data_IF_864939822007
#
_entry.id   IF_864939822007
#
_cell.length_a   1.000
_cell.length_b   1.000
_cell.length_c   1.000
_cell.angle_alpha   90.00
_cell.angle_beta   90.00
_cell.angle_gamma   90.00
#
_symmetry.space_group_name_H-M   'P 1'
#
loop_
_entity.id
_entity.type
_entity.pdbx_description
1 polymer ?
#
# COMPACT_ATOMS: atom_id res chain seq x y z
N UNK A 1 -7.30 -43.28 28.28
CA UNK A 1 -7.36 -42.17 27.66
C UNK A 1 -7.40 -42.73 26.13
N UNK A 2 -8.50 -42.76 25.11
CA UNK A 2 -8.72 -43.14 24.18
C UNK A 2 -7.51 -42.14 23.06
N UNK A 3 -6.67 -42.82 22.51
CA UNK A 3 -5.75 -41.67 21.21
C UNK A 3 -6.58 -40.85 21.05
N UNK A 4 -6.55 -39.62 20.95
CA UNK A 4 -6.89 -38.53 20.74
C UNK A 4 -6.53 -38.75 18.50
N UNK A 5 -7.83 -38.83 17.97
CA UNK A 5 -7.80 -39.07 16.61
C UNK A 5 -6.68 -37.82 15.62
N UNK A 6 -5.80 -38.31 15.42
CA UNK A 6 -4.88 -37.11 14.98
C UNK A 6 -5.38 -36.32 13.24
N UNK A 7 -5.13 -35.28 13.79
CA UNK A 7 -6.33 -34.42 12.70
C UNK A 7 -5.27 -34.67 11.49
N UNK A 8 -6.38 -34.92 10.56
CA UNK A 8 -6.01 -35.73 9.18
C UNK A 8 -6.52 -34.81 8.10
N UNK A 9 -7.08 -33.65 8.28
CA UNK A 9 -7.38 -32.81 7.70
C UNK A 9 -6.52 -31.32 7.25
N UNK A 10 -5.98 -30.63 6.19
CA UNK A 10 -5.39 -29.27 6.16
C UNK A 10 -5.98 -28.11 7.01
N UNK A 11 -5.54 -27.87 7.97
CA UNK A 11 -5.90 -26.93 8.41
C UNK A 11 -6.51 -25.32 7.87
N UNK A 12 -5.93 -25.21 6.71
CA UNK A 12 -5.91 -24.40 5.40
C UNK A 12 -7.37 -24.61 4.30
N UNK A 13 -6.93 -25.69 3.72
CA UNK A 13 -7.61 -26.15 2.70
C UNK A 13 -8.92 -27.15 3.25
N UNK A 14 -8.72 -27.56 4.39
CA UNK A 14 -9.98 -28.51 4.97
C UNK A 14 -10.03 -29.59 4.01
N UNK A 15 -9.51 -30.23 3.29
CA UNK A 15 -9.41 -30.99 1.82
C UNK A 15 -8.23 -32.16 2.25
N UNK A 16 -7.04 -31.57 1.87
CA UNK A 16 -5.92 -32.96 2.01
C UNK A 16 -5.52 -33.15 3.08
N UNK A 17 -4.85 -34.77 3.48
CA UNK A 17 -4.08 -35.22 4.14
C UNK A 17 -2.93 -34.26 5.03
N UNK A 18 -3.13 -34.22 6.05
CA UNK A 18 -2.18 -33.24 6.49
C UNK A 18 -1.31 -34.04 7.32
N UNK A 19 0.39 -34.03 6.27
CA UNK A 19 1.50 -34.56 6.96
C UNK A 19 2.47 -33.51 7.68
N UNK A 20 2.38 -32.21 7.42
CA UNK A 20 3.22 -31.46 8.55
C UNK A 20 2.94 -30.77 9.58
N UNK A 21 3.35 -30.61 10.50
CA UNK A 21 3.11 -30.64 12.34
C UNK A 21 3.93 -29.49 12.62
N UNK A 22 3.80 -29.05 13.69
CA UNK A 22 4.95 -28.10 14.62
C UNK A 22 5.72 -27.39 13.75
N UNK A 23 5.60 -26.39 12.92
CA UNK A 23 5.94 -25.97 12.18
C UNK A 23 6.76 -24.69 13.21
N UNK A 24 6.09 -24.27 13.96
CA UNK A 24 6.93 -23.80 15.04
C UNK A 24 8.02 -24.04 16.08
N UNK A 25 8.42 -25.47 16.03
CA UNK A 25 8.62 -26.08 17.01
C UNK A 25 8.03 -26.65 18.26
N UNK A 26 6.72 -26.05 18.37
CA UNK A 26 5.98 -26.30 19.38
C UNK A 26 4.90 -27.18 19.22
N UNK A 27 5.52 -28.55 19.26
CA UNK A 27 3.78 -29.45 18.65
C UNK A 27 2.92 -29.76 19.72
N UNK A 28 2.79 -29.22 21.28
CA UNK A 28 2.07 -29.18 22.28
C UNK A 28 1.14 -28.04 22.03
N UNK A 29 1.81 -26.81 21.69
CA UNK A 29 0.43 -25.92 21.75
C UNK A 29 0.05 -25.32 20.38
N UNK A 30 0.66 -25.96 19.34
CA UNK A 30 0.33 -25.60 18.05
C UNK A 30 -0.37 -27.33 17.16
N UNK A 31 -1.61 -27.15 17.34
CA UNK A 31 -1.85 -28.84 17.15
C UNK A 31 -2.31 -28.64 15.87
N UNK A 32 -2.55 -27.84 14.89
CA UNK A 32 -3.25 -27.54 13.47
C UNK A 32 -1.98 -28.59 12.38
N UNK A 33 -2.46 -28.91 11.80
CA UNK A 33 -1.70 -29.70 10.81
C UNK A 33 -1.74 -29.30 9.44
N UNK A 34 -0.65 -28.96 8.23
CA UNK A 34 -0.85 -28.48 7.02
C UNK A 34 -0.38 -29.54 5.79
N UNK A 35 -0.98 -29.17 5.12
CA UNK A 35 -0.50 -30.11 3.50
C UNK A 35 0.32 -29.30 2.84
N UNK A 36 1.31 -30.18 2.40
CA UNK A 36 2.57 -29.83 1.32
C UNK A 36 2.17 -28.33 0.44
N UNK A 37 1.23 -28.35 -0.30
CA UNK A 37 0.36 -27.42 -1.04
C UNK A 37 0.03 -25.67 0.00
N UNK A 38 -0.33 -26.38 0.80
CA UNK A 38 -0.74 -25.02 1.41
C UNK A 38 0.17 -24.29 2.12
N UNK A 39 1.65 -25.32 2.44
CA UNK A 39 2.65 -24.41 3.15
C UNK A 39 3.30 -23.77 2.49
N UNK A 40 3.60 -24.90 1.03
CA UNK A 40 4.38 -23.82 -0.24
C UNK A 40 3.66 -22.46 -0.68
N UNK A 41 2.24 -22.53 -0.56
CA UNK A 41 1.45 -21.58 -0.99
C UNK A 41 1.91 -20.36 -0.07
N UNK A 42 2.05 -20.30 1.10
CA UNK A 42 2.14 -19.53 2.25
C UNK A 42 3.51 -19.07 1.98
N UNK A 43 5.00 -19.88 1.78
CA UNK A 43 5.93 -19.57 2.00
C UNK A 43 6.32 -18.86 0.79
N UNK A 44 5.19 -19.14 -0.51
CA UNK A 44 5.23 -18.41 -2.08
C UNK A 44 4.76 -16.65 -1.73
N UNK A 45 3.91 -16.70 -0.97
CA UNK A 45 2.80 -15.44 -0.42
C UNK A 45 3.88 -14.28 0.12
N UNK A 46 4.56 -15.14 0.87
CA UNK A 46 5.88 -14.84 2.17
C UNK A 46 7.22 -14.47 1.43
N UNK A 47 6.87 -14.79 0.40
CA UNK A 47 8.44 -14.51 -0.02
C UNK A 47 7.86 -13.15 -1.36
N UNK A 48 7.11 -13.45 -2.39
CA UNK A 48 6.25 -12.44 -2.63
C UNK A 48 5.95 -11.26 -2.22
N UNK A 49 5.49 -11.25 -0.97
CA UNK A 49 5.47 -9.74 0.37
C UNK A 49 6.65 -9.25 0.60
N UNK A 50 8.20 -10.14 0.44
CA UNK A 50 9.05 -9.91 1.28
C UNK A 50 10.04 -8.51 0.65
N UNK A 51 10.09 -7.66 0.82
CA UNK A 51 11.08 -6.39 0.49
C UNK A 51 12.31 -7.04 0.95
N UNK A 52 13.07 -7.00 -0.42
CA UNK A 52 15.09 -7.11 -0.27
C UNK A 52 15.61 -6.47 0.57
N UNK A 53 16.26 -6.19 1.53
CA UNK A 53 17.17 -5.03 2.41
C UNK A 53 16.23 -5.54 3.47
N UNK A 54 14.94 -5.71 3.96
CA UNK A 54 14.32 -6.16 4.48
C UNK A 54 13.92 -7.21 5.73
N UNK A 55 14.79 -7.21 7.33
CA UNK A 55 14.75 -8.47 7.88
C UNK A 55 13.36 -8.79 8.66
N UNK A 56 12.83 -9.28 6.70
CA UNK A 56 11.47 -10.20 7.24
C UNK A 56 11.25 -11.05 8.01
N UNK A 57 10.51 -11.28 9.28
CA UNK A 57 10.05 -12.47 10.10
C UNK A 57 8.98 -13.82 9.27
N UNK A 58 9.81 -15.12 9.20
CA UNK A 58 8.76 -15.74 8.83
C UNK A 58 7.93 -16.32 10.50
N UNK A 59 6.56 -16.60 9.65
CA UNK A 59 5.52 -17.02 11.00
C UNK A 59 4.96 -18.45 11.24
N UNK A 60 4.78 -18.98 11.91
CA UNK A 60 4.03 -20.24 11.81
C UNK A 60 2.61 -20.15 10.92
N UNK A 61 1.83 -20.60 10.00
CA UNK A 61 0.46 -19.75 9.50
C UNK A 61 -0.18 -20.56 10.07
N UNK A 62 -0.64 -21.26 10.91
CA UNK A 62 -1.38 -21.83 12.24
C UNK A 62 -1.39 -20.96 13.48
N UNK A 63 -0.11 -20.58 14.02
CA UNK A 63 -0.42 -19.59 15.65
C UNK A 63 0.05 -18.56 15.41
N UNK A 64 0.81 -18.15 14.35
CA UNK A 64 1.52 -16.94 13.52
C UNK A 64 2.53 -16.26 14.78
N UNK A 65 3.33 -16.95 15.60
CA UNK A 65 4.15 -16.92 16.25
C UNK A 65 5.48 -16.67 15.21
N UNK A 66 6.51 -16.25 15.49
CA UNK A 66 7.47 -16.14 14.92
C UNK A 66 8.56 -17.75 14.87
N UNK A 67 9.01 -17.97 13.69
CA UNK A 67 9.83 -19.31 13.77
C UNK A 67 10.85 -18.77 12.87
N UNK A 68 11.93 -19.72 13.84
CA UNK A 68 13.50 -19.61 12.96
C UNK A 68 13.73 -20.69 11.85
N UNK A 69 14.03 -19.77 10.70
CA UNK A 69 13.64 -20.04 9.53
C UNK A 69 14.62 -21.55 8.84
N UNK A 70 15.51 -21.45 9.92
CA UNK A 70 16.10 -22.70 9.58
C UNK A 70 14.99 -24.40 10.04
N UNK A 71 14.96 -24.33 11.72
CA UNK A 71 13.59 -25.26 12.35
C UNK A 71 12.39 -25.01 10.49
N UNK A 72 11.71 -23.91 10.28
CA UNK A 72 11.38 -24.10 9.43
C UNK A 72 11.15 -24.70 8.10
N UNK A 73 12.28 -24.71 7.73
CA UNK A 73 13.08 -25.31 6.79
C UNK A 73 13.80 -26.94 6.74
N UNK A 74 13.69 -27.42 8.23
CA UNK A 74 13.80 -28.41 8.28
C UNK A 74 12.32 -29.56 8.15
N UNK A 75 11.60 -28.45 8.59
CA UNK A 75 10.19 -29.11 8.78
C UNK A 75 8.99 -29.27 7.32
N UNK A 76 9.79 -29.03 6.69
CA UNK A 76 9.54 -28.68 4.99
C UNK A 76 10.15 -30.15 4.43
N UNK A 77 9.73 -31.06 3.60
CA UNK A 77 9.78 -32.33 3.16
C UNK A 77 10.03 -32.39 1.92
N UNK A 78 9.43 -30.84 1.13
CA UNK A 78 9.43 -30.66 -0.21
C UNK A 78 10.86 -29.67 -0.95
N UNK A 79 11.37 -30.28 -1.98
CA UNK A 79 12.32 -29.52 -2.61
C UNK A 79 12.04 -27.80 -3.02
N UNK A 80 10.51 -27.55 -3.45
CA UNK A 80 10.33 -26.52 -4.20
C UNK A 80 10.09 -25.59 -2.81
N UNK A 81 9.42 -25.62 -2.09
CA UNK A 81 9.28 -25.20 -0.47
C UNK A 81 10.81 -24.63 0.01
N UNK A 82 11.69 -25.62 0.02
CA UNK A 82 13.13 -25.11 0.79
C UNK A 82 13.92 -24.12 -0.75
N UNK A 83 13.48 -24.27 -1.81
CA UNK A 83 14.15 -23.46 -2.58
C UNK A 83 13.62 -21.88 -2.11
N UNK A 84 11.98 -21.75 -2.41
CA UNK A 84 11.39 -20.78 -1.62
C UNK A 84 11.87 -20.06 -0.82
N UNK A 85 12.81 -21.11 0.86
CA UNK A 85 12.95 -20.26 1.51
C UNK A 85 14.31 -19.95 1.43
N UNK A 86 14.91 -20.51 0.61
CA UNK A 86 16.49 -20.41 0.37
C UNK A 86 16.16 -18.51 -0.47
N UNK A 87 15.47 -18.48 -1.64
CA UNK A 87 15.35 -17.52 -2.20
C UNK A 87 14.93 -16.14 -0.72
N UNK A 88 14.12 -16.31 0.06
CA UNK A 88 13.59 -15.65 1.40
C UNK A 88 14.25 -15.22 1.89
N UNK A 89 15.58 -15.88 1.87
CA UNK A 89 16.69 -15.95 2.98
C UNK A 89 17.93 -15.00 2.49
N UNK A 90 17.74 -15.18 0.81
CA UNK A 90 18.60 -14.18 0.06
C UNK A 90 18.40 -12.79 0.22
N UNK A 91 17.28 -12.44 0.14
CA UNK A 91 16.16 -11.20 0.13
C UNK A 91 16.38 -10.69 1.55
N UNK A 92 16.58 -12.03 3.10
CA UNK A 92 16.63 -11.14 4.23
C UNK A 92 18.30 -10.78 3.99
N UNK A 93 18.95 -11.26 3.48
CA UNK A 93 20.37 -11.19 3.37
C UNK A 93 20.86 -9.88 2.98
N UNK A 94 20.61 -9.51 1.72
CA UNK A 94 20.06 -7.98 1.30
C UNK A 94 20.25 -6.60 2.28
N UNK A 95 19.75 -6.96 3.24
CA UNK A 95 19.59 -5.80 4.42
C UNK A 95 21.17 -5.86 5.01
N UNK A 96 22.07 -6.83 5.10
CA UNK A 96 23.20 -6.90 5.47
C UNK A 96 24.61 -6.93 4.12
N UNK A 97 24.08 -6.29 3.15
CA UNK A 97 24.64 -6.10 1.86
C UNK A 97 25.34 -4.54 1.50
N UNK A 98 27.08 -4.53 1.20
CA UNK A 98 27.30 -3.07 0.87
C UNK A 98 27.79 -2.82 -0.47
N UNK A 99 27.64 -1.93 -1.02
CA UNK A 99 28.18 -1.47 -2.32
C UNK A 99 29.27 -1.05 -2.38
N UNK A 100 30.36 -1.57 -3.12
CA UNK A 100 31.82 -1.24 -3.18
C UNK A 100 32.09 -0.09 -3.93
N UNK A 101 32.75 1.14 -3.49
CA UNK A 101 33.00 2.06 -4.11
C UNK A 101 34.05 1.58 -5.57
N UNK A 102 34.70 1.12 -5.03
CA UNK A 102 35.96 0.76 -6.43
C UNK A 102 35.50 -0.18 -7.43
N UNK A 103 34.25 -1.00 -7.21
CA UNK A 103 33.93 -2.07 -8.21
C UNK A 103 32.36 -1.90 -8.95
N UNK A 104 32.01 -1.48 -7.66
CA UNK A 104 30.06 -1.66 -7.72
C UNK A 104 29.77 -2.54 -7.37
N UNK A 105 30.77 -3.88 -7.19
CA UNK A 105 29.85 -5.06 -6.65
C UNK A 105 29.26 -5.19 -5.08
N UNK A 106 28.02 -5.36 -4.92
CA UNK A 106 27.09 -5.83 -3.69
C UNK A 106 28.30 -7.13 -2.79
N UNK A 107 28.57 -6.91 -1.81
CA UNK A 107 29.05 -7.83 -1.26
C UNK A 107 27.87 -7.69 0.33
N UNK A 108 27.47 -9.28 0.48
CA UNK A 108 27.09 -9.71 2.32
C UNK A 108 28.34 -9.67 2.95
N UNK A 109 27.55 -8.79 4.20
CA UNK A 109 28.81 -8.50 4.97
C UNK A 109 28.74 -9.45 6.57
N UNK A 110 27.85 -10.42 6.42
CA UNK A 110 27.05 -11.42 7.38
C UNK A 110 28.40 -12.35 7.22
N UNK A 111 28.70 -13.06 7.64
CA UNK A 111 29.67 -14.17 7.93
C UNK A 111 28.93 -15.45 7.43
N UNK A 112 30.11 -16.39 6.75
CA UNK A 112 29.42 -17.43 5.81
C UNK A 112 29.28 -18.48 7.14
N UNK A 113 27.67 -19.22 6.85
CA UNK A 113 27.74 -20.04 8.13
C UNK A 113 27.90 -21.41 7.31
N UNK A 114 28.11 -22.10 8.67
CA UNK A 114 28.38 -23.43 8.16
C UNK A 114 27.29 -24.43 8.02
N UNK A 115 26.45 -24.76 7.13
CA UNK A 115 25.29 -25.18 7.49
C UNK A 115 25.04 -26.37 8.12
N UNK A 116 26.74 -27.33 7.91
CA UNK A 116 26.87 -28.51 8.66
C UNK A 116 26.60 -28.74 9.86
N UNK A 117 26.80 -27.44 10.21
CA UNK A 117 27.36 -27.41 11.83
C UNK A 117 26.01 -27.09 12.32
N UNK A 118 25.00 -26.09 11.70
CA UNK A 118 24.08 -25.87 12.39
C UNK A 118 22.77 -26.32 12.33
N UNK A 119 22.81 -27.25 11.45
CA UNK A 119 21.76 -28.49 11.04
C UNK A 119 22.07 -29.57 12.20
N UNK A 120 23.27 -30.12 12.19
CA UNK A 120 23.73 -30.71 13.45
C UNK A 120 23.60 -30.31 14.78
N UNK A 121 23.60 -28.84 14.94
CA UNK A 121 23.23 -28.32 16.53
C UNK A 121 22.03 -28.50 16.97
N UNK A 122 21.29 -28.07 15.77
CA UNK A 122 19.51 -28.17 16.17
C UNK A 122 19.01 -29.51 16.13
N UNK A 123 19.81 -30.42 15.84
CA UNK A 123 19.01 -31.86 15.28
C UNK A 123 19.38 -32.40 16.80
N UNK A 124 20.83 -31.88 17.57
CA UNK A 124 21.33 -33.10 18.98
C UNK A 124 20.45 -32.06 20.08
N UNK A 125 19.43 -31.21 19.67
CA UNK A 125 19.52 -30.37 21.07
C UNK A 125 20.04 -29.83 22.27
N UNK A 126 21.80 -30.50 21.92
CA UNK A 126 22.46 -29.80 23.19
C UNK A 126 23.41 -28.76 22.90
N UNK A 127 23.58 -27.86 23.95
CA UNK A 127 24.25 -27.02 23.53
C UNK A 127 25.83 -27.14 23.22
N UNK A 128 26.41 -26.82 22.77
CA UNK A 128 27.96 -27.16 22.31
C UNK A 128 28.50 -26.30 23.10
N UNK A 129 28.98 -27.37 24.36
CA UNK A 129 29.66 -26.84 25.42
C UNK A 129 30.55 -25.77 26.11
N UNK A 130 31.01 -25.58 24.61
CA UNK A 130 32.21 -24.97 24.36
C UNK A 130 31.72 -23.29 24.28
N UNK A 131 30.45 -23.07 23.99
CA UNK A 131 30.07 -21.47 23.78
C UNK A 131 29.99 -21.01 25.09
N UNK A 132 30.36 -19.77 25.10
CA UNK A 132 29.80 -18.50 26.23
C UNK A 132 28.46 -18.10 25.45
N UNK A 133 27.47 -18.28 26.32
CA UNK A 133 26.27 -17.66 25.79
C UNK A 133 25.22 -18.50 24.86
N UNK A 134 25.68 -19.90 24.98
CA UNK A 134 25.36 -20.95 24.17
C UNK A 134 23.64 -21.10 24.35
N UNK A 135 23.00 -21.01 25.47
CA UNK A 135 21.68 -20.83 25.99
C UNK A 135 21.09 -19.48 25.12
N UNK A 136 21.51 -18.48 25.70
CA UNK A 136 21.01 -17.39 25.20
C UNK A 136 21.14 -16.95 23.46
N UNK A 137 22.26 -17.47 22.88
CA UNK A 137 21.86 -17.57 21.06
C UNK A 137 20.49 -18.38 20.79
N UNK A 138 20.37 -19.31 21.63
CA UNK A 138 19.10 -20.71 21.23
C UNK A 138 17.68 -20.02 21.91
N UNK A 139 17.74 -19.17 23.02
CA UNK A 139 16.83 -18.13 22.92
C UNK A 139 16.59 -17.07 22.05
N UNK A 140 17.98 -15.66 21.70
CA UNK A 140 17.42 -15.37 20.69
C UNK A 140 17.23 -15.75 19.44
N UNK A 141 17.42 -16.96 18.88
CA UNK A 141 17.24 -17.75 17.73
C UNK A 141 15.58 -18.18 17.73
N UNK A 142 15.09 -18.30 18.74
CA UNK A 142 13.64 -19.01 19.32
C UNK A 142 12.90 -17.75 19.24
N UNK A 143 13.37 -16.13 19.72
CA UNK A 143 12.76 -15.42 19.36
C UNK A 143 12.40 -14.89 20.75
N UNK A 144 13.01 -15.69 21.83
CA UNK A 144 12.73 -15.27 23.19
C UNK A 144 13.31 -14.29 23.99
N UNK A 145 14.67 -14.06 23.19
CA UNK A 145 15.40 -13.05 23.60
C UNK A 145 15.70 -11.93 22.75
N UNK A 146 15.84 -10.75 23.25
CA UNK A 146 15.67 -9.77 22.05
C UNK A 146 17.39 -8.91 21.55
N UNK A 147 17.19 -8.33 20.90
CA UNK A 147 18.93 -8.68 20.38
C UNK A 147 19.30 -7.54 21.23
N UNK A 148 18.66 -6.20 21.60
CA UNK A 148 19.13 -5.77 22.94
C UNK A 148 19.93 -6.68 24.06
N UNK A 149 19.26 -7.38 24.46
CA UNK A 149 19.13 -8.53 25.48
C UNK A 149 20.79 -9.41 25.38
N UNK A 150 20.30 -10.04 24.04
CA UNK A 150 21.42 -10.73 23.80
C UNK A 150 23.24 -9.78 23.45
N UNK A 151 22.69 -8.32 22.61
CA UNK A 151 24.43 -7.89 22.59
C UNK A 151 24.39 -7.27 24.01
N UNK A 152 23.84 -7.24 24.76
CA UNK A 152 24.38 -6.76 26.14
C UNK A 152 24.61 -7.80 27.20
N UNK A 153 24.33 -9.09 27.09
CA UNK A 153 25.15 -9.80 27.45
C UNK A 153 26.36 -10.85 27.12
N UNK A 154 26.07 -10.56 25.23
CA UNK A 154 28.02 -10.45 24.46
C UNK A 154 28.46 -9.92 25.05
N UNK A 155 28.55 -8.18 25.36
CA UNK A 155 29.10 -7.46 25.91
C UNK A 155 29.64 -7.72 27.41
N UNK A 156 28.48 -8.23 28.15
CA UNK A 156 29.14 -8.58 29.61
C UNK A 156 30.36 -9.65 29.85
N UNK A 157 29.91 -10.80 28.88
CA UNK A 157 30.89 -12.15 28.55
C UNK A 157 32.13 -11.85 27.43
N UNK A 158 32.40 -10.83 27.19
CA UNK A 158 33.40 -10.13 26.54
C UNK A 158 33.21 -11.17 25.61
N UNK A 159 32.08 -11.53 24.45
CA UNK A 159 31.85 -12.51 23.34
C UNK A 159 31.80 -11.78 22.21
N UNK A 160 32.61 -11.88 20.74
CA UNK A 160 33.05 -11.33 20.01
C UNK A 160 31.45 -11.40 19.19
N UNK A 161 30.81 -10.20 18.21
CA UNK A 161 29.86 -10.74 18.28
C UNK A 161 29.84 -11.46 16.95
N UNK A 162 31.51 -11.09 15.96
CA UNK A 162 31.66 -12.13 14.69
C UNK A 162 31.95 -13.75 14.89
N UNK A 163 31.75 -14.01 16.34
CA UNK A 163 32.02 -15.64 16.52
C UNK A 163 30.63 -16.25 16.68
N UNK A 164 29.19 -15.31 17.61
CA UNK A 164 28.37 -15.45 17.41
C UNK A 164 27.37 -15.40 16.37
N UNK A 165 27.69 -14.17 15.23
CA UNK A 165 27.37 -14.40 14.24
C UNK A 165 27.22 -15.74 13.38
N UNK A 166 28.82 -16.35 13.66
CA UNK A 166 28.92 -17.85 13.04
C UNK A 166 27.82 -18.67 13.70
N UNK A 167 27.21 -18.91 14.57
CA UNK A 167 26.63 -19.68 15.33
C UNK A 167 25.07 -19.41 14.95
N UNK A 168 24.78 -18.28 14.43
CA UNK A 168 23.40 -18.11 14.29
C UNK A 168 22.82 -18.25 12.67
N UNK A 169 22.36 -19.96 12.29
CA UNK A 169 22.08 -20.15 11.10
C UNK A 169 20.93 -19.33 10.43
N UNK A 170 19.96 -18.46 11.25
CA UNK A 170 19.05 -18.01 10.64
C UNK A 170 19.08 -16.37 10.65
N UNK A 171 19.57 -15.82 8.87
CA UNK A 171 19.87 -15.23 8.47
C UNK A 171 18.93 -13.38 9.02
N UNK A 172 17.64 -14.13 9.47
CA UNK A 172 17.05 -12.53 9.91
C UNK A 172 17.64 -12.58 11.29
N UNK A 173 17.79 -13.54 12.42
CA UNK A 173 18.33 -12.78 13.37
C UNK A 173 19.52 -12.99 13.44
N UNK A 174 20.77 -13.09 12.43
CA UNK A 174 21.81 -12.66 12.07
C UNK A 174 22.15 -11.34 11.53
N UNK A 175 21.18 -11.09 10.14
CA UNK A 175 21.33 -9.41 10.02
C UNK A 175 20.64 -8.98 10.98
N UNK A 176 20.16 -8.94 11.79
CA UNK A 176 19.09 -8.31 13.25
C UNK A 176 20.25 -8.05 14.08
N UNK A 177 21.25 -9.05 14.38
CA UNK A 177 22.42 -8.81 15.44
C UNK A 177 23.51 -7.33 14.53
N UNK A 178 23.70 -8.03 13.76
CA UNK A 178 24.76 -7.55 12.54
C UNK A 178 24.29 -6.07 12.38
N UNK A 179 23.52 -5.64 11.87
CA UNK A 179 22.84 -4.42 11.74
C UNK A 179 22.70 -3.73 13.01
N UNK A 180 22.60 -4.40 14.39
CA UNK A 180 22.17 -3.58 15.58
C UNK A 180 23.88 -3.24 15.72
N UNK A 181 24.64 -4.05 16.06
CA UNK A 181 25.87 -3.82 16.15
C UNK A 181 26.45 -3.00 15.31
N UNK A 182 26.45 -2.85 13.77
CA UNK A 182 26.65 -1.69 12.97
C UNK A 182 26.34 -0.15 13.33
N UNK A 183 25.02 -0.26 13.65
CA UNK A 183 24.34 0.90 14.26
C UNK A 183 24.79 1.67 15.17
N UNK A 184 25.28 0.59 15.84
CA UNK A 184 26.08 1.69 17.57
C UNK A 184 27.15 1.72 17.81
N UNK A 185 28.08 0.72 16.91
CA UNK A 185 29.58 0.77 17.64
C UNK A 185 30.31 0.47 16.84
N UNK A 186 30.02 -0.06 14.97
CA UNK A 186 31.61 -0.40 13.94
C UNK A 186 30.55 0.50 13.05
N UNK A 187 30.31 1.40 12.79
CA UNK A 187 29.90 2.33 11.22
C UNK A 187 30.84 1.51 10.30
N UNK A 188 31.99 1.28 10.18
CA UNK A 188 32.90 0.95 9.06
C UNK A 188 33.18 -0.79 8.96
N UNK A 189 33.14 -1.73 7.66
CA UNK A 189 33.40 -2.21 7.17
C UNK A 189 33.95 -2.82 5.86
N UNK A 190 35.11 -3.58 5.42
CA UNK A 190 35.41 -3.82 4.13
C UNK A 190 34.67 -4.79 3.52
N UNK A 191 34.89 -4.42 2.10
CA UNK A 191 34.18 -4.69 1.33
C UNK A 191 35.60 -6.38 0.96
N UNK A 192 35.04 -7.46 0.25
CA UNK A 192 35.57 -8.87 -0.07
C UNK A 192 36.31 -8.60 -0.76
N UNK A 193 35.62 -7.95 -1.88
CA UNK A 193 36.27 -7.36 -3.50
C UNK A 193 37.44 -6.86 -4.10
N UNK A 194 37.24 -5.61 -3.03
CA UNK A 194 38.41 -4.67 -3.37
C UNK A 194 38.94 -4.20 -1.85
N UNK A 195 38.77 -4.93 -0.51
CA UNK A 195 39.24 -4.49 0.66
C UNK A 195 38.95 -2.98 0.68
N UNK A 196 37.97 -2.19 0.39
CA UNK A 196 37.76 -1.13 0.59
C UNK A 196 37.22 -0.63 1.97
N UNK A 197 37.31 -0.20 3.25
CA UNK A 197 36.48 0.71 3.85
C UNK A 197 35.21 1.43 3.77
N UNK A 198 33.64 1.21 4.23
CA UNK A 198 32.84 1.90 3.46
C UNK A 198 32.15 1.84 4.98
N UNK A 199 31.51 2.69 4.85
CA UNK A 199 30.18 3.32 6.57
C UNK A 199 29.39 2.49 6.03
N UNK A 200 28.70 1.62 6.56
CA UNK A 200 27.95 0.62 6.01
C UNK A 200 26.24 1.53 6.34
N UNK A 201 26.51 2.38 7.87
CA UNK A 201 25.10 3.45 7.07
C UNK A 201 24.70 4.05 6.14
N UNK A 202 25.78 4.70 5.37
CA UNK A 202 25.80 5.85 4.51
C UNK A 202 26.41 4.98 3.24
N UNK A 203 26.69 3.83 3.32
CA UNK A 203 27.37 3.52 2.15
C UNK A 203 29.02 3.90 1.24
N UNK A 204 28.98 5.38 2.07
CA UNK A 204 30.29 5.98 1.23
C UNK A 204 31.39 4.85 1.91
N UNK A 205 32.52 5.56 1.24
CA UNK A 205 34.04 5.72 1.41
C UNK A 205 34.36 5.73 2.71
N UNK A 206 34.70 4.90 3.87
CA UNK A 206 35.13 5.53 5.27
C UNK A 206 36.40 5.64 4.70
N UNK A 207 36.75 7.18 5.80
CA UNK A 207 38.01 7.66 6.25
C UNK A 207 37.56 8.25 7.94
N UNK A 208 39.00 8.65 7.98
CA UNK A 208 39.12 8.56 9.75
C UNK A 208 38.20 10.08 10.47
N UNK A 209 37.77 10.05 9.23
CA UNK A 209 37.36 11.51 9.57
C UNK A 209 35.78 11.66 9.07
N UNK A 210 35.06 10.32 8.69
CA UNK A 210 33.99 10.16 8.51
C UNK A 210 32.89 10.44 9.76
N UNK A 211 32.44 11.53 9.33
CA UNK A 211 31.18 11.55 10.31
C UNK A 211 30.17 11.50 9.74
N UNK A 212 29.36 10.13 9.86
CA UNK A 212 27.82 9.50 9.64
C UNK A 212 26.49 10.27 9.93
N UNK A 213 26.13 12.07 9.71
CA UNK A 213 25.33 12.52 10.23
C UNK A 213 23.84 12.15 10.15
N UNK A 214 23.43 10.41 10.26
CA UNK A 214 22.38 9.90 10.68
C UNK A 214 21.11 10.91 10.75
N UNK A 215 21.03 12.41 10.77
CA UNK A 215 20.08 12.91 11.18
C UNK A 215 20.14 14.11 10.07
N UNK A 216 20.60 14.10 9.22
CA UNK A 216 20.98 15.29 8.14
C UNK A 216 19.67 14.56 7.08
N UNK A 217 19.26 13.42 7.02
CA UNK A 217 18.09 13.03 6.15
C UNK A 217 17.22 14.07 6.07
N UNK A 218 17.20 15.00 5.11
CA UNK A 218 16.20 16.28 4.24
C UNK A 218 15.33 15.26 3.41
N UNK A 219 13.76 15.01 3.91
CA UNK A 219 13.14 14.99 3.60
C UNK A 219 12.57 14.08 1.84
N UNK A 220 13.49 14.10 1.34
CA UNK A 220 13.19 13.42 0.03
C UNK A 220 13.67 12.14 0.02
N UNK A 221 12.04 11.28 0.46
CA UNK A 221 11.31 9.60 0.03
C UNK A 221 10.66 10.28 -1.03
N UNK A 222 10.72 8.85 -1.97
CA UNK A 222 10.03 8.03 -2.94
C UNK A 222 9.49 6.94 -2.96
N UNK A 223 8.20 6.72 -2.98
CA UNK A 223 7.72 5.10 -3.16
C UNK A 223 8.54 4.84 -4.88
N UNK A 224 8.80 3.28 -4.67
CA UNK A 224 8.79 2.90 -5.89
C UNK A 224 7.39 2.53 -6.46
N UNK A 225 7.47 2.57 -8.15
CA UNK A 225 6.65 2.87 -9.04
C UNK A 225 5.71 1.70 -8.95
N UNK A 226 6.73 0.20 -8.34
CA UNK A 226 6.24 -1.06 -9.10
C UNK A 226 5.98 -2.06 -7.69
N UNK A 227 6.59 -1.62 -6.45
CA UNK A 227 6.44 -2.46 -5.62
C UNK A 227 6.05 -1.54 -4.49
N UNK A 228 5.72 -0.13 -4.10
CA UNK A 228 4.80 0.96 -3.43
C UNK A 228 6.17 1.03 -2.29
N UNK A 229 7.32 0.83 -1.93
CA UNK A 229 7.94 0.53 -1.01
C UNK A 229 8.86 2.12 -1.05
N UNK A 230 8.74 2.66 0.21
CA UNK A 230 9.92 4.17 0.54
C UNK A 230 11.05 3.82 0.37
N UNK A 231 11.61 4.64 -0.66
CA UNK A 231 13.12 4.21 -0.39
C UNK A 231 13.60 5.65 0.05
N UNK A 232 14.58 5.69 0.55
CA UNK A 232 15.32 7.32 0.57
C UNK A 232 16.59 7.18 -0.19
N UNK A 233 17.07 8.30 -0.84
CA UNK A 233 17.96 8.24 -2.02
C UNK A 233 19.15 8.61 -0.87
N UNK A 234 20.34 8.04 -1.32
CA UNK A 234 21.71 8.57 -0.57
C UNK A 234 21.74 8.90 -1.76
N UNK A 235 23.54 9.68 -1.75
CA UNK A 235 23.95 10.61 -2.21
C UNK A 235 24.88 9.89 -3.99
N UNK A 236 24.19 10.26 -4.89
CA UNK A 236 24.45 9.95 -6.44
C UNK A 236 23.65 10.05 -7.37
N UNK A 237 23.72 9.42 -8.85
CA UNK A 237 23.39 9.73 -9.62
C UNK A 237 21.19 9.28 -9.47
N UNK A 238 20.49 10.25 -10.64
CA UNK A 238 18.87 10.05 -10.42
C UNK A 238 18.47 9.25 -10.92
N UNK A 239 18.88 8.31 -11.55
CA UNK A 239 18.41 7.19 -11.74
C UNK A 239 18.83 5.96 -10.69
N UNK A 240 17.45 5.02 -10.05
CA UNK A 240 17.64 4.57 -9.00
C UNK A 240 16.81 3.60 -9.55
N UNK A 241 17.32 2.03 -9.22
CA UNK A 241 17.05 1.01 -9.45
C UNK A 241 15.98 0.14 -8.05
N UNK A 242 15.12 0.25 -7.89
CA UNK A 242 14.45 -0.66 -6.64
C UNK A 242 15.17 -1.99 -6.90
N UNK A 243 14.95 -2.43 -5.49
CA UNK A 243 15.24 -3.72 -4.41
C UNK A 243 14.16 -4.94 -5.74
N UNK A 244 13.57 -3.92 -6.21
CA UNK A 244 12.35 -5.01 -6.90
C UNK A 244 12.42 -5.10 -8.64
N UNK A 245 13.70 -4.49 -8.48
CA UNK A 245 14.50 -4.45 -10.05
C UNK A 245 13.55 -3.36 -10.97
N UNK A 246 13.10 -2.41 -10.74
CA UNK A 246 12.45 -1.53 -11.07
C UNK A 246 13.41 -0.52 -11.56
N UNK A 247 13.30 0.22 -12.42
CA UNK A 247 14.27 1.11 -12.66
C UNK A 247 13.56 2.62 -12.86
N UNK A 248 13.66 3.85 -12.48
CA UNK A 248 12.87 4.97 -12.18
C UNK A 248 13.64 6.03 -12.14
N UNK A 249 13.46 7.52 -12.54
CA UNK A 249 13.97 8.78 -12.11
C UNK A 249 13.68 9.41 -11.22
N UNK A 250 14.52 9.62 -9.93
CA UNK A 250 14.39 9.76 -8.47
C UNK A 250 13.48 11.18 -7.93
N UNK A 251 14.17 12.40 -8.67
CA UNK A 251 13.28 13.60 -8.51
C UNK A 251 12.08 13.71 -9.20
N UNK A 252 11.52 12.73 -10.32
CA UNK A 252 10.46 12.76 -10.71
C UNK A 252 9.25 11.61 -9.76
N UNK A 253 10.08 10.83 -8.99
CA UNK A 253 9.21 9.94 -8.34
C UNK A 253 9.31 10.48 -6.61
N UNK A 254 10.06 11.18 -6.38
CA UNK A 254 10.00 11.74 -4.76
C UNK A 254 9.26 13.14 -5.30
N UNK A 255 8.48 14.36 -6.44
CA UNK A 255 7.75 14.60 -7.26
C UNK A 255 6.23 13.73 -6.75
N UNK A 256 6.39 13.15 -7.48
CA UNK A 256 5.28 12.13 -7.49
C UNK A 256 4.38 12.03 -6.26
N UNK A 257 5.54 11.01 -5.23
CA UNK A 257 5.09 10.86 -3.90
C UNK A 257 4.42 11.41 -3.09
N UNK A 258 5.13 12.43 -2.92
CA UNK A 258 4.87 14.04 -2.24
C UNK A 258 3.15 14.45 -2.74
N UNK A 259 3.01 14.27 -3.69
CA UNK A 259 1.65 14.69 -4.67
C UNK A 259 1.03 13.80 -3.99
N UNK A 260 1.22 12.46 -4.40
CA UNK A 260 0.56 11.39 -3.57
C UNK A 260 -0.28 11.23 -1.61
N UNK A 261 0.92 11.45 -1.51
CA UNK A 261 0.50 11.55 -0.08
C UNK A 261 -0.27 13.43 0.40
N UNK A 262 0.12 13.80 -0.29
CA UNK A 262 -1.03 15.21 -0.67
C UNK A 262 -2.39 15.02 -0.41
N UNK A 263 -2.46 14.21 -1.73
CA UNK A 263 -3.77 13.86 -2.34
C UNK A 263 -4.50 12.89 -0.73
N UNK A 264 -4.22 11.79 -0.32
CA UNK A 264 -4.30 10.88 0.60
C UNK A 264 -4.47 11.41 1.75
N UNK A 265 -3.90 12.69 2.13
CA UNK A 265 -4.30 13.32 3.34
C UNK A 265 -5.04 14.88 3.25
N UNK A 266 -5.96 15.11 2.11
CA UNK A 266 -6.68 15.76 1.46
C UNK A 266 -7.85 14.53 1.76
N UNK A 267 -7.83 13.38 0.73
CA UNK A 267 -9.26 12.33 1.15
C UNK A 267 -9.00 12.13 2.71
N UNK A 268 -8.25 12.02 3.76
CA UNK A 268 -8.65 11.25 4.82
C UNK A 268 -8.65 12.53 5.46
N UNK A 269 -9.18 13.73 4.94
CA UNK A 269 -9.64 14.84 6.28
C UNK A 269 -11.34 14.01 5.79
N UNK A 270 -11.65 13.59 7.42
CA UNK A 270 -13.20 14.09 7.41
C UNK A 270 -14.35 15.08 6.77
N UNK A 271 -13.89 16.15 6.30
CA UNK A 271 -14.60 16.89 5.50
C UNK A 271 -14.96 16.52 4.35
N UNK A 272 -13.50 16.17 3.41
CA UNK A 272 -13.63 15.78 1.79
C UNK A 272 -14.30 14.84 1.54
N UNK A 273 -14.43 13.59 2.71
CA UNK A 273 -14.49 12.26 2.80
C UNK A 273 -16.11 11.97 2.98
N UNK A 274 -16.48 12.85 3.80
CA UNK A 274 -18.25 13.22 3.80
C UNK A 274 -18.69 14.19 2.55
N UNK A 275 -17.56 15.08 2.09
CA UNK A 275 -18.31 15.95 0.41
C UNK A 275 -18.72 14.61 -0.73
N UNK A 276 -17.18 14.30 -0.59
CA UNK A 276 -17.14 12.79 -1.85
C UNK A 276 -18.49 11.97 -1.91
N UNK A 277 -18.54 11.00 -0.50
CA UNK A 277 -19.88 10.65 0.10
C UNK A 277 -21.19 10.98 -0.13
N UNK A 278 -21.30 12.46 -0.06
CA UNK A 278 -22.94 13.16 -0.22
C UNK A 278 -22.69 13.26 -1.37
N UNK A 279 -21.72 13.36 -2.47
CA UNK A 279 -22.10 13.58 -4.06
C UNK A 279 -22.12 12.14 -4.58
N UNK A 280 -21.48 11.44 -3.95
CA UNK A 280 -21.95 10.17 -4.40
C UNK A 280 -23.15 9.81 -4.31
N UNK A 281 -23.75 9.95 -3.45
CA UNK A 281 -24.79 9.63 -2.34
C UNK A 281 -26.16 10.42 -3.53
N UNK A 282 -25.83 11.50 -3.81
CA UNK A 282 -26.90 12.38 -4.72
C UNK A 282 -26.61 11.79 -6.23
N UNK A 283 -25.73 11.73 -6.67
CA UNK A 283 -25.22 10.92 -8.06
C UNK A 283 -26.19 9.19 -7.61
N UNK A 284 -26.04 8.72 -7.14
CA UNK A 284 -27.11 7.47 -6.87
C UNK A 284 -28.59 7.67 -6.69
N UNK A 285 -29.04 8.88 -6.12
CA UNK A 285 -30.09 8.90 -5.89
C UNK A 285 -30.66 9.66 -6.88
N UNK A 286 -30.06 10.29 -7.62
CA UNK A 286 -30.38 11.00 -8.89
C UNK A 286 -30.31 10.09 -10.03
N UNK A 287 -29.80 9.08 -10.26
CA UNK A 287 -29.71 7.97 -11.09
C UNK A 287 -31.40 7.21 -10.75
N UNK A 288 -31.10 6.76 -9.20
CA UNK A 288 -32.25 6.05 -9.15
C UNK A 288 -33.50 6.76 -9.53
N UNK A 289 -34.09 7.77 -9.05
CA UNK A 289 -35.37 8.79 -8.99
C UNK A 289 -35.49 8.84 -10.88
N UNK A 290 -34.37 9.15 -11.57
CA UNK A 290 -34.24 8.88 -12.93
C UNK A 290 -34.88 7.90 -13.67
N UNK A 291 -34.56 6.06 -13.20
CA UNK A 291 -34.75 5.11 -13.33
C UNK A 291 -35.71 4.48 -13.16
N UNK A 292 -36.07 4.91 -12.08
CA UNK A 292 -37.30 3.86 -11.46
C UNK A 292 -38.89 4.94 -10.92
N UNK A 293 -38.25 6.10 -10.54
CA UNK A 293 -39.19 6.86 -9.42
C UNK A 293 -40.02 7.50 -11.05
N UNK A 294 -39.15 8.30 -11.80
CA UNK A 294 -39.88 8.88 -13.47
C UNK A 294 -40.71 8.04 -13.89
N UNK A 295 -39.75 6.95 -14.34
CA UNK A 295 -40.98 6.24 -15.36
C UNK A 295 -41.93 5.35 -14.64
N UNK A 296 -42.15 5.35 -13.03
CA UNK A 296 -42.92 4.93 -12.25
C UNK A 296 -44.45 5.56 -12.32
N UNK A 297 -44.06 6.98 -12.50
CA UNK A 297 -45.14 8.19 -12.19
C UNK A 297 -46.38 8.07 -13.40
N UNK A 298 -45.82 8.03 -14.73
CA UNK A 298 -46.83 7.67 -15.70
C UNK A 298 -47.88 6.67 -15.50
N UNK A 299 -47.56 5.16 -15.14
CA UNK A 299 -48.38 4.10 -14.83
C UNK A 299 -49.26 4.47 -13.52
N UNK A 300 -48.62 4.72 -12.78
CA UNK A 300 -49.67 4.93 -11.32
C UNK A 300 -50.83 6.08 -11.26
N UNK A 301 -50.40 7.20 -12.29
CA UNK A 301 -51.16 8.21 -12.53
C UNK A 301 -52.75 7.83 -13.27
N UNK A 302 -51.94 6.83 -14.26
CA UNK A 302 -53.12 6.57 -15.37
C UNK A 302 -54.04 5.12 -14.22
N UNK A 303 -53.05 4.33 -13.23
CA UNK A 303 -53.65 3.88 -12.67
C UNK A 303 -54.81 4.19 -11.60
N UNK A 304 -54.34 5.31 -10.80
CA UNK A 304 -54.81 6.41 -10.30
C UNK A 304 -56.68 7.07 -10.81
N UNK A 305 -56.04 7.34 -12.23
CA UNK A 305 -57.25 7.87 -13.33
C UNK A 305 -57.95 6.96 -13.56
N UNK A 306 -57.52 5.80 -14.13
CA UNK A 306 -58.79 4.85 -14.02
C UNK A 306 -59.07 4.22 -13.15
N UNK A 307 -58.65 3.80 -11.16
CA UNK A 307 -59.45 3.62 -10.56
C UNK A 307 -61.03 5.05 -9.83
N UNK A 308 -60.30 5.83 -10.52
CA UNK A 308 -61.38 7.01 -10.48
C UNK A 308 -62.86 7.43 -10.97
N UNK A 309 -62.19 6.34 -12.27
CA UNK A 309 -63.12 6.27 -13.93
C UNK A 309 -64.03 4.95 -13.50
N UNK A 310 -63.48 3.77 -12.79
CA UNK A 310 -64.28 2.73 -12.83
C UNK A 310 -64.64 3.10 -11.11
N UNK A 311 -64.40 4.01 -10.22
CA UNK A 311 -65.40 3.84 -9.15
C UNK A 311 -66.80 4.56 -9.68
N UNK A 312 -67.02 5.62 -10.36
CA UNK A 312 -67.31 6.88 -11.07
C UNK A 312 -68.43 5.62 -12.20
N UNK A 313 -68.14 5.09 -12.60
CA UNK A 313 -69.04 3.97 -13.84
C UNK A 313 -69.34 2.66 -12.86
N UNK A 314 -69.35 2.40 -11.99
CA UNK A 314 -69.90 1.27 -11.22
C UNK A 314 -70.75 1.65 -10.49
N UNK A 315 -71.13 3.20 -10.10
CA UNK A 315 -71.93 3.89 -9.40
C UNK A 315 -72.94 3.73 -10.57
N UNK A 316 -73.38 3.06 -12.19
CA UNK A 316 -74.35 3.37 -12.58
C UNK A 316 -74.43 2.23 -13.67
N UNK A 317 -75.04 1.45 -13.65
CA UNK A 317 -75.43 0.15 -14.36
C UNK A 317 -75.86 0.12 -16.44
N UNK A 318 -76.35 1.83 -16.14
CA UNK A 318 -76.90 1.86 -17.27
C UNK A 318 -75.89 2.58 -18.26
N UNK A 319 -75.07 3.56 -17.11
CA UNK A 319 -73.55 3.79 -18.92
C UNK A 319 -72.88 3.19 -18.88
N UNK A 320 -72.71 1.79 -17.88
CA UNK A 320 -71.78 0.58 -18.88
C UNK A 320 -71.86 0.26 -19.86
N UNK A 321 -73.33 0.07 -20.26
CA UNK A 321 -73.20 -0.63 -21.45
C UNK A 321 -73.87 0.29 -22.36
N UNK A 322 -74.34 1.74 -22.59
CA UNK A 322 -73.92 2.52 -23.33
C UNK A 322 -72.84 2.94 -23.60
N UNK A 323 -71.75 3.07 -22.49
CA UNK A 323 -70.49 3.17 -23.43
C UNK A 323 -69.35 2.36 -23.85
N UNK A 324 -70.22 0.85 -23.24
CA UNK A 324 -69.83 0.04 -23.69
C UNK A 324 -70.05 -0.41 -25.89
N UNK A 325 -71.31 0.06 -26.09
CA UNK A 325 -71.92 -0.21 -27.46
C UNK A 325 -71.23 1.21 -27.76
N UNK A 326 -71.15 2.46 -27.61
CA UNK A 326 -69.99 3.72 -28.09
C UNK A 326 -68.45 3.09 -28.28
N UNK A 327 -68.19 2.43 -26.74
CA UNK A 327 -66.69 2.34 -27.54
C UNK A 327 -66.53 1.07 -28.42
N UNK A 328 -67.23 0.11 -28.72
CA UNK A 328 -67.29 -0.53 -29.93
C UNK A 328 -67.81 0.17 -31.18
N UNK A 329 -68.25 0.89 -31.49
CA UNK A 329 -69.14 1.86 -32.12
C UNK A 329 -67.97 2.40 -32.80
N UNK A 330 -67.32 3.23 -31.48
CA UNK A 330 -65.50 4.09 -31.99
C UNK A 330 -64.84 3.60 -32.20
N UNK A 331 -64.49 2.39 -31.19
CA UNK A 331 -63.31 1.47 -31.94
C UNK A 331 -63.37 1.12 -33.26
N UNK A 332 -64.36 0.44 -33.40
CA UNK A 332 -65.09 0.03 -35.11
C UNK A 332 -64.44 0.84 -36.29
N UNK A 333 -65.17 2.27 -35.85
CA UNK A 333 -64.86 3.41 -36.66
C UNK A 333 -63.46 4.07 -36.89
N UNK A 334 -62.87 3.97 -35.96
CA UNK A 334 -61.68 4.19 -35.51
C UNK A 334 -59.99 3.80 -35.83
N UNK A 335 -60.58 1.74 -35.99
CA UNK A 335 -59.69 1.29 -36.35
C UNK A 335 -59.58 1.33 -37.60
N UNK A 336 -60.90 1.64 -38.58
CA UNK A 336 -61.37 1.29 -39.87
C UNK A 336 -60.51 2.53 -40.26
N UNK A 337 -60.90 3.47 -39.72
CA UNK A 337 -59.88 5.48 -40.23
C UNK A 337 -58.82 5.42 -39.80
N UNK A 338 -57.93 4.92 -39.08
CA UNK A 338 -56.94 4.32 -38.58
C UNK A 338 -56.21 3.32 -39.36
N UNK A 339 -56.60 2.29 -39.91
CA UNK A 339 -55.86 1.10 -40.94
C UNK A 339 -54.54 1.76 -41.59
N UNK A 340 -54.60 3.03 -42.17
CA UNK A 340 -53.26 3.45 -43.14
C UNK A 340 -51.98 4.14 -41.38
N UNK A 341 -52.90 4.66 -40.27
CA UNK A 341 -52.10 5.31 -39.36
C UNK A 341 -51.43 3.49 -38.89
N UNK A 342 -52.50 2.85 -38.64
CA UNK A 342 -51.41 1.41 -38.16
C UNK A 342 -50.37 0.79 -39.22
N UNK A 343 -51.10 0.92 -40.35
CA UNK A 343 -49.92 0.23 -41.43
C UNK A 343 -48.45 0.84 -41.76
N UNK A 344 -48.61 2.58 -41.18
CA UNK A 344 -47.81 3.73 -41.02
C UNK A 344 -46.70 3.15 -39.83
N UNK A 345 -47.53 2.61 -38.83
CA UNK A 345 -46.73 2.46 -37.09
C UNK A 345 -46.09 0.90 -37.27
N UNK A 346 -46.81 0.43 -38.21
CA UNK A 346 -46.37 -1.01 -38.25
C UNK A 346 -44.63 -0.77 -39.22
N UNK A 347 -44.99 -0.17 -40.38
CA UNK A 347 -43.75 0.19 -41.24
C UNK A 347 -42.79 1.30 -40.30
N UNK A 348 -42.43 2.26 -39.36
CA UNK A 348 -41.94 3.04 -38.34
C UNK A 348 -41.19 1.84 -37.41
N UNK A 349 -42.16 0.86 -36.71
CA UNK A 349 -41.68 -0.23 -35.77
C UNK A 349 -40.69 -0.88 -36.48
N UNK A 350 -40.75 -1.32 -38.05
CA UNK A 350 -39.89 -2.16 -39.10
C UNK A 350 -38.57 -1.06 -39.39
N UNK A 351 -38.62 0.34 -39.39
CA UNK A 351 -37.53 1.34 -39.28
C UNK A 351 -36.45 1.27 -37.98
N UNK A 352 -37.39 1.27 -37.17
CA UNK A 352 -37.10 1.75 -35.71
C UNK A 352 -36.39 0.24 -35.64
N UNK A 353 -36.75 -0.87 -35.99
CA UNK A 353 -36.24 -2.48 -35.69
C UNK A 353 -34.71 -2.13 -36.19
N UNK A 354 -34.77 -1.83 -37.66
CA UNK A 354 -33.71 -1.68 -38.49
C UNK A 354 -32.64 -0.76 -38.12
N UNK A 355 -33.43 0.41 -37.49
CA UNK A 355 -32.31 1.47 -36.78
C UNK A 355 -31.96 1.00 -35.43
N UNK A 356 -32.46 -0.01 -34.27
CA UNK A 356 -31.95 -0.45 -33.28
C UNK A 356 -31.11 -1.42 -33.83
N UNK A 357 -30.89 -2.32 -34.70
CA UNK A 357 -29.74 -2.80 -35.15
C UNK A 357 -28.65 -2.61 -36.01
N UNK A 358 -28.61 -1.41 -36.28
CA UNK A 358 -27.89 -1.18 -36.92
C UNK A 358 -27.11 0.31 -36.41
N UNK A 359 -28.04 1.48 -35.79
CA UNK A 359 -27.62 2.59 -35.42
C UNK A 359 -27.18 2.42 -34.01
N UNK A 360 -28.13 1.43 -33.14
CA UNK A 360 -28.19 1.48 -31.52
C UNK A 360 -26.45 0.41 -31.72
N UNK A 361 -26.60 -0.24 -32.45
CA UNK A 361 -25.00 -1.21 -32.18
C UNK A 361 -23.82 -0.63 -32.21
N UNK A 362 -23.85 0.85 -33.33
CA UNK A 362 -22.93 1.71 -33.18
C UNK A 362 -22.76 2.49 -32.59
N UNK A 363 -24.19 3.19 -31.67
CA UNK A 363 -24.42 3.67 -30.34
C UNK A 363 -22.99 4.34 -29.63
N UNK A 364 -22.68 3.37 -29.28
CA UNK A 364 -21.86 3.52 -28.02
C UNK A 364 -20.46 3.75 -28.37
N UNK A 365 -20.12 2.88 -29.30
CA UNK A 365 -18.66 3.63 -30.18
C UNK A 365 -18.46 5.34 -30.53
N UNK A 366 -20.24 6.05 -31.11
CA UNK A 366 -19.98 6.56 -30.91
C UNK A 366 -20.25 7.76 -29.99
N UNK A 367 -20.93 7.29 -29.32
CA UNK A 367 -21.07 7.95 -27.37
C UNK A 367 -19.52 7.81 -26.86
N UNK A 368 -18.52 7.06 -27.28
CA UNK A 368 -17.66 6.75 -26.85
C UNK A 368 -16.45 7.77 -27.33
N UNK A 369 -16.26 8.08 -28.55
CA UNK A 369 -15.57 8.98 -29.59
C UNK A 369 -16.53 10.39 -29.10
N UNK A 370 -17.83 10.69 -29.24
CA UNK A 370 -18.40 12.35 -28.85
C UNK A 370 -17.67 12.79 -27.04
N UNK A 371 -17.38 11.55 -26.30
CA UNK A 371 -17.43 11.82 -24.71
C UNK A 371 -15.82 12.17 -24.75
N UNK A 372 -15.05 11.25 -25.36
CA UNK A 372 -13.58 12.03 -26.10
C UNK A 372 -13.29 13.03 -26.47
N UNK A 373 -14.14 13.72 -27.51
CA UNK A 373 -13.99 14.88 -27.84
C UNK A 373 -14.52 16.03 -27.05
N UNK A 374 -15.39 16.09 -26.78
CA UNK A 374 -15.91 16.70 -25.26
C UNK A 374 -15.54 17.22 -24.35
N UNK A 375 -14.63 16.00 -23.82
CA UNK A 375 -14.06 16.30 -22.76
C UNK A 375 -12.66 17.14 -23.30
N UNK A 376 -12.04 16.77 -24.53
CA UNK A 376 -11.16 17.52 -25.12
C UNK A 376 -11.50 19.17 -25.52
N UNK A 377 -12.53 19.13 -25.79
CA UNK A 377 -13.58 20.90 -26.03
C UNK A 377 -13.51 21.10 -24.66
N UNK A 378 -13.95 20.45 -23.55
CA UNK A 378 -14.50 21.42 -22.44
C UNK A 378 -12.91 21.73 -21.61
N UNK A 379 -11.66 20.81 -21.99
CA UNK A 379 -10.08 21.00 -21.34
C UNK A 379 -9.71 22.17 -22.11
N UNK A 380 -9.86 22.60 -23.22
CA UNK A 380 -9.78 23.92 -24.27
C UNK A 380 -10.85 24.94 -23.98
N UNK A 381 -11.70 24.44 -22.89
CA UNK A 381 -12.29 25.96 -23.06
C UNK A 381 -12.02 27.05 -22.03
N UNK A 382 -12.62 28.37 -22.62
CA UNK A 382 -12.44 29.52 -21.73
C UNK A 382 -12.63 29.27 -19.79
N UNK A 383 -13.53 28.51 -19.61
CA UNK A 383 -14.19 28.29 -18.30
C UNK A 383 -12.71 27.38 -17.70
N UNK A 384 -12.57 26.63 -18.46
CA UNK A 384 -11.62 25.40 -17.79
C UNK A 384 -9.85 26.26 -17.57
N UNK A 385 -9.91 27.04 -18.35
CA UNK A 385 -8.51 28.51 -18.20
C UNK A 385 -8.94 29.48 -17.16
N UNK A 386 -10.18 29.42 -16.80
CA UNK A 386 -10.47 30.39 -15.52
C UNK A 386 -10.08 29.76 -14.19
N UNK A 387 -10.74 28.12 -14.22
CA UNK A 387 -10.44 27.70 -13.19
C UNK A 387 -8.78 26.95 -13.04
N UNK A 388 -8.09 26.56 -14.29
CA UNK A 388 -6.83 26.21 -14.52
C UNK A 388 -5.86 27.78 -13.64
N UNK A 389 -6.00 29.02 -14.24
CA UNK A 389 -5.60 30.67 -13.78
C UNK A 389 -6.33 30.74 -12.44
N UNK A 390 -7.32 30.06 -11.80
CA UNK A 390 -7.61 30.30 -10.32
C UNK A 390 -6.87 29.08 -9.04
N UNK A 391 -6.65 28.02 -9.87
CA UNK A 391 -5.87 27.07 -9.19
C UNK A 391 -4.18 27.30 -9.29
N UNK A 392 -3.88 28.04 -10.48
CA UNK A 392 -2.48 28.89 -10.56
C UNK A 392 -2.73 29.97 -9.73
N UNK A 393 -3.62 30.67 -9.18
CA UNK A 393 -3.41 32.08 -8.50
C UNK A 393 -3.33 31.23 -6.67
N UNK A 394 -3.74 30.28 -6.58
CA UNK A 394 -4.00 29.27 -5.19
C UNK A 394 -2.73 28.98 -4.79
N UNK A 395 -2.30 28.43 -6.06
CA UNK A 395 -0.86 27.92 -5.64
C UNK A 395 0.09 28.54 -5.78
N UNK A 396 0.15 29.55 -6.59
CA UNK A 396 1.25 31.05 -6.69
C UNK A 396 0.93 31.85 -5.09
N UNK A 397 -0.25 31.74 -4.90
CA UNK A 397 -0.48 32.53 -3.17
C UNK A 397 0.18 31.64 -2.34
N UNK A 398 0.15 30.38 -2.45
CA UNK A 398 0.59 29.58 -1.31
C UNK A 398 2.16 29.93 -1.62
N UNK A 399 2.79 29.44 -2.55
CA UNK A 399 3.96 29.45 -3.13
C UNK A 399 4.60 31.16 -2.44
N UNK A 400 3.83 32.55 -2.68
CA UNK A 400 4.30 33.47 -1.98
C UNK A 400 4.16 34.16 -0.20
N UNK A 401 2.94 33.01 0.00
CA UNK A 401 3.04 32.85 1.73
C UNK A 401 4.07 31.98 2.30
N UNK A 402 4.60 31.12 1.76
CA UNK A 402 5.93 30.25 2.20
C UNK A 402 7.22 31.45 1.61
N UNK A 403 7.50 32.27 0.48
CA UNK A 403 8.54 32.98 0.27
C UNK A 403 8.52 34.21 1.49
N UNK A 404 7.41 34.50 1.63
CA UNK A 404 7.11 35.90 3.18
C UNK A 404 7.31 35.13 4.16
N UNK A 405 6.91 34.06 4.66
CA UNK A 405 7.09 33.31 5.70
C UNK A 405 8.60 32.97 5.99
N UNK A 406 9.10 32.24 4.78
CA UNK A 406 10.65 32.51 5.19
C UNK A 406 11.32 33.64 4.97
N UNK A 407 10.88 34.56 4.32
CA UNK A 407 11.80 36.20 4.56
C UNK A 407 11.48 36.81 5.87
N UNK A 408 10.31 36.08 6.59
CA UNK A 408 10.03 37.31 7.87
C UNK A 408 11.24 36.40 8.52
N UNK A 409 11.05 34.49 8.67
CA UNK A 409 12.28 34.23 9.77
C UNK A 409 13.48 34.49 9.67
N UNK A 410 14.04 34.57 8.30
CA UNK A 410 15.03 35.42 8.06
C UNK A 410 15.69 37.09 8.54
N UNK A 411 14.69 37.51 8.54
CA UNK A 411 14.66 38.80 9.18
C UNK A 411 14.58 39.02 10.55
N UNK A 412 13.93 37.63 11.60
CA UNK A 412 13.53 37.98 12.70
C UNK A 412 14.84 37.40 13.51
N UNK A 413 15.59 36.18 13.02
CA UNK A 413 17.13 35.88 12.57
C UNK A 413 18.01 36.94 12.77
N UNK A 414 18.00 38.23 11.55
CA UNK A 414 18.72 38.73 11.50
C UNK A 414 18.89 39.84 12.22
N UNK A 415 17.35 40.34 12.96
CA UNK A 415 17.09 40.87 14.65
C UNK A 415 17.86 40.35 15.26
N UNK A 416 17.75 39.49 15.88
CA UNK A 416 17.85 38.60 16.74
C UNK A 416 19.12 39.05 17.13
N UNK A 417 20.21 38.44 15.98
CA UNK A 417 21.78 38.86 15.55
C UNK A 417 21.92 40.26 15.91
N UNK A 418 21.23 40.89 15.57
CA UNK A 418 21.67 42.39 15.94
C UNK A 418 21.37 42.78 16.90
N UNK A 419 20.62 42.45 18.15
CA UNK A 419 20.42 42.72 19.45
C UNK A 419 21.45 42.27 20.01
N UNK A 420 22.13 40.74 19.48
CA UNK A 420 23.05 40.24 20.73
C UNK A 420 24.47 41.72 20.13
N UNK A 421 24.49 42.21 19.64
CA UNK A 421 26.15 43.08 19.39
C UNK A 421 25.80 45.08 20.06
N UNK A 422 26.12 45.01 21.15
CA UNK A 422 25.74 45.88 21.88
C UNK A 422 24.72 46.50 22.51
N UNK A 423 24.97 46.15 23.94
CA UNK A 423 24.57 46.85 25.51
C UNK A 423 25.78 47.35 25.93
N UNK A 424 25.95 49.36 25.28
CA UNK A 424 26.45 49.88 26.20
C UNK A 424 25.37 50.56 27.29
N UNK A 425 26.11 50.53 28.81
CA UNK A 425 25.50 50.74 29.96
C UNK A 425 25.02 52.33 29.60
N UNK A 426 24.18 53.06 29.05
CA UNK A 426 23.50 54.24 30.12
C UNK A 426 21.89 54.93 29.93
N UNK A 427 21.42 54.69 30.75
CA UNK A 427 19.83 55.15 30.83
C UNK A 427 19.45 56.08 30.10
N UNK A 428 17.99 56.41 29.54
CA UNK A 428 17.19 57.36 29.54
C UNK A 428 15.94 57.01 29.12
N UNK A 429 14.55 57.35 29.43
CA UNK A 429 13.54 56.72 29.52
C UNK A 429 13.04 57.33 27.90
N UNK A 430 11.96 56.45 27.14
CA UNK A 430 10.68 57.07 27.15
C UNK A 430 10.21 55.80 25.86
N UNK A 431 8.48 55.41 25.72
CA UNK A 431 7.85 54.66 25.09
C UNK A 431 7.03 54.41 23.42
N UNK A 432 7.43 54.07 22.72
CA UNK A 432 6.68 53.82 21.40
C UNK A 432 6.59 52.76 21.10
N UNK A 433 5.35 52.10 20.53
CA UNK A 433 5.55 50.81 19.88
C UNK A 433 4.91 49.76 20.44
N UNK A 434 3.86 50.12 21.49
CA UNK A 434 2.75 49.24 21.76
C UNK A 434 1.66 49.36 20.20
N UNK A 435 1.88 49.00 19.10
CA UNK A 435 0.61 48.88 18.10
C UNK A 435 0.94 47.64 16.89
N UNK A 436 1.37 47.05 16.86
CA UNK A 436 1.17 46.24 15.83
C UNK A 436 1.11 44.81 15.85
N UNK A 437 0.00 44.01 16.85
CA UNK A 437 -0.17 43.13 16.81
C UNK A 437 -1.80 42.74 16.76
N UNK A 438 -2.81 43.48 15.62
CA UNK A 438 -3.79 42.98 15.31
C UNK A 438 -4.27 42.60 13.51
N UNK A 439 -3.91 41.54 12.93
CA UNK A 439 -4.26 41.40 11.97
C UNK A 439 -4.24 39.71 11.51
#
# INVERSE_FOLDING_TARGET
MEPEQEPTTCAICLDDVATIRGVCGDEATCSGALCIACLRAYVASKLASAIAGVLTKLHCPLCVRPVNMCLFRRRCSDDTTRGLLYELNERVKTACYVRCPGCDENTCLLPEIDDTLYETHIALSGTPANLVLADDVMAYVEHKLSVQELYARMLAANASVDTILRKIGDSERAGLLFTHWMRHYVCSAMTSCCERDVCFLCQAEYDSEHYCDVNEYDTDMAQCPSCMVFLVKGDGCDAITCFCGEHFNWPAQVEWTQLHLRVQNLLAAKSLKRALTTFAKHCVYRRRFQTTVVPAIGPLVLAQRLAAISSTIGASPSWTMTLAAGIVRWRRRRYMARLPDYVMTWRHDLARRRWSSEIVSRLPAFVASRRVERISERLASPAMTRFRKAMLRVILRRRLCRLVASKKASLLDRAAKKTEIALPTHGVVLPVMQRALTC
#
